data_IF_022464369362
#
_entry.id   IF_022464369362
#
_cell.length_a   1.000
_cell.length_b   1.000
_cell.length_c   1.000
_cell.angle_alpha   90.00
_cell.angle_beta   90.00
_cell.angle_gamma   90.00
#
_symmetry.space_group_name_H-M   'P 1'
#
loop_
_entity.id
_entity.type
_entity.pdbx_description
1 polymer ?
#
# COMPACT_ATOMS: atom_id res chain seq x y z
N UNK A 1 -4.06 4.23 -15.96
CA UNK A 1 -4.57 5.33 -17.00
C UNK A 1 -3.90 7.04 -17.41
N UNK A 2 -3.13 7.41 -16.58
CA UNK A 2 -2.50 8.54 -17.08
C UNK A 2 -1.52 8.37 -18.18
N UNK A 3 -0.65 7.07 -18.41
CA UNK A 3 0.02 7.07 -19.67
C UNK A 3 -1.36 6.84 -20.83
N UNK A 4 -2.38 6.38 -20.33
CA UNK A 4 -3.27 6.54 -21.56
C UNK A 4 -3.95 7.90 -22.09
N UNK A 5 -3.70 8.73 -21.04
CA UNK A 5 -4.30 10.29 -21.33
C UNK A 5 -2.93 10.88 -22.11
N UNK A 6 -1.70 10.27 -22.39
CA UNK A 6 -0.79 10.90 -22.57
C UNK A 6 -0.44 12.16 -21.37
N UNK A 7 -0.78 12.18 -20.05
CA UNK A 7 -0.88 13.20 -18.81
C UNK A 7 0.38 12.91 -18.32
N UNK A 8 1.52 13.40 -18.65
CA UNK A 8 3.11 12.89 -17.64
C UNK A 8 3.37 13.51 -16.85
N UNK A 9 2.88 14.54 -16.74
CA UNK A 9 2.69 15.36 -15.11
C UNK A 9 2.04 14.25 -14.08
N UNK A 10 0.61 13.88 -14.13
CA UNK A 10 0.02 13.08 -13.57
C UNK A 10 1.00 11.56 -13.38
N UNK A 11 1.30 11.49 -14.57
CA UNK A 11 1.87 9.63 -14.39
C UNK A 11 3.38 9.68 -13.32
N UNK A 12 4.14 10.95 -13.44
CA UNK A 12 5.25 11.14 -12.45
C UNK A 12 5.04 11.35 -11.36
N UNK A 13 3.93 11.84 -11.04
CA UNK A 13 3.09 12.25 -9.26
C UNK A 13 2.60 11.15 -8.87
N UNK A 14 2.13 9.95 -9.89
CA UNK A 14 1.52 8.81 -9.36
C UNK A 14 2.59 7.33 -9.42
N UNK A 15 3.39 7.45 -10.08
CA UNK A 15 5.13 7.28 -9.65
C UNK A 15 5.36 6.92 -8.81
N UNK A 16 6.10 8.73 -8.40
CA UNK A 16 6.21 9.35 -7.32
C UNK A 16 5.74 8.33 -5.73
N UNK A 17 4.78 8.86 -6.19
CA UNK A 17 3.41 8.46 -4.50
C UNK A 17 3.43 6.87 -4.83
N UNK A 18 3.44 6.09 -5.53
CA UNK A 18 3.43 4.51 -5.23
C UNK A 18 4.92 4.06 -4.81
N UNK A 19 6.03 4.68 -4.94
CA UNK A 19 7.49 4.09 -4.56
C UNK A 19 7.19 4.31 -2.92
N UNK A 20 6.69 5.99 -2.61
CA UNK A 20 6.57 6.09 -1.45
C UNK A 20 5.74 5.55 -0.23
N UNK A 21 4.26 5.31 -0.49
CA UNK A 21 3.26 4.28 -0.39
C UNK A 21 4.00 2.88 -0.42
N UNK A 22 4.82 1.84 -1.17
CA UNK A 22 5.29 1.10 -1.16
C UNK A 22 6.17 0.21 0.06
N UNK A 23 7.22 1.46 0.30
CA UNK A 23 8.42 1.91 1.39
C UNK A 23 7.10 1.84 2.40
N UNK A 24 6.16 2.81 2.57
CA UNK A 24 5.88 3.26 3.75
C UNK A 24 4.59 1.95 4.37
N UNK A 25 3.96 1.42 3.58
CA UNK A 25 3.46 0.23 3.73
C UNK A 25 3.78 -0.98 4.35
N UNK A 26 4.83 -1.14 3.96
CA UNK A 26 6.06 -2.17 4.18
C UNK A 26 6.93 -2.06 5.71
N UNK A 27 7.13 -0.41 5.78
CA UNK A 27 7.81 -0.26 7.23
C UNK A 27 7.11 -0.45 8.37
N UNK A 28 5.80 -0.20 7.97
CA UNK A 28 4.55 0.22 8.81
C UNK A 28 3.85 -1.09 9.31
N UNK A 29 3.52 -1.68 8.47
CA UNK A 29 2.59 -3.04 8.70
C UNK A 29 3.35 -4.30 8.38
N UNK A 30 4.25 -4.59 8.31
CA UNK A 30 5.30 -5.92 7.91
C UNK A 30 5.86 -6.08 9.80
N UNK A 31 5.38 -7.10 9.97
CA UNK A 31 5.86 -7.55 11.43
C UNK A 31 6.26 -9.01 11.27
N UNK A 32 7.02 -9.28 10.33
CA UNK A 32 7.99 -10.38 9.62
C UNK A 32 7.02 -11.73 9.66
N UNK A 33 5.57 -11.83 9.81
CA UNK A 33 5.06 -13.07 9.04
C UNK A 33 3.72 -12.45 8.28
N UNK A 34 3.17 -11.65 8.74
CA UNK A 34 1.95 -11.22 8.29
C UNK A 34 2.12 -9.40 7.99
N UNK A 35 0.89 -9.07 7.86
CA UNK A 35 0.74 -7.58 7.94
C UNK A 35 -0.14 -7.13 8.49
N UNK A 36 -0.30 -6.56 9.89
CA UNK A 36 -1.08 -5.72 10.73
C UNK A 36 -2.09 -5.44 10.07
N UNK A 37 -3.09 -5.33 10.75
CA UNK A 37 -4.55 -4.57 10.13
C UNK A 37 -4.32 -3.32 9.83
N UNK A 38 -3.62 -2.44 10.75
CA UNK A 38 -3.84 -1.14 10.66
C UNK A 38 -2.31 -0.43 11.64
N UNK A 39 -1.78 0.36 11.34
CA UNK A 39 -0.45 1.15 12.00
C UNK A 39 -0.79 2.28 13.65
N UNK A 40 -2.46 1.44 13.50
CA UNK A 40 -2.87 2.50 14.73
C UNK A 40 -2.16 1.99 16.44
N UNK A 41 -2.82 2.80 17.50
CA UNK A 41 -2.35 2.38 19.10
C UNK A 41 -3.54 1.27 19.34
N UNK A 42 -4.47 1.12 18.43
CA UNK A 42 -5.38 0.64 18.54
C UNK A 42 -5.43 -0.94 19.09
N UNK A 43 -6.02 -2.11 20.24
CA UNK A 43 -6.05 -3.24 20.16
C UNK A 43 -5.78 -4.15 19.70
N UNK A 44 -7.06 -3.79 18.33
CA UNK A 44 -6.92 -4.57 16.97
C UNK A 44 -6.16 -4.19 15.84
N UNK A 45 -4.99 -3.40 16.04
CA UNK A 45 -4.14 -3.28 14.94
C UNK A 45 -3.29 -4.46 14.60
N UNK A 46 -2.82 -5.34 14.90
CA UNK A 46 -1.75 -6.84 14.73
C UNK A 46 -3.19 -7.56 14.60
N UNK A 47 -4.54 -7.70 14.46
CA UNK A 47 -5.66 -8.43 13.90
C UNK A 47 -5.13 -8.92 12.66
N UNK A 48 -4.88 -10.05 11.78
CA UNK A 48 -4.79 -11.11 11.04
C UNK A 48 -6.20 -10.97 10.23
N UNK A 49 -5.66 -10.02 8.71
CA UNK A 49 -7.09 -9.57 7.59
C UNK A 49 -6.74 -10.79 6.91
N UNK A 50 -7.82 -11.63 6.93
CA UNK A 50 -8.37 -12.32 5.81
C UNK A 50 -8.03 -11.50 4.31
N UNK A 51 -8.18 -10.66 3.47
CA UNK A 51 -8.03 -10.15 2.74
C UNK A 51 -6.61 -8.55 2.65
N UNK A 52 -5.53 -8.94 3.68
CA UNK A 52 -4.45 -8.22 3.88
C UNK A 52 -3.90 -7.51 2.55
N UNK A 53 -3.89 -8.78 1.52
CA UNK A 53 -3.24 -8.05 0.25
C UNK A 53 -3.84 -8.07 -0.98
N UNK A 54 -5.52 -7.55 -0.69
CA UNK A 54 -6.30 -7.53 -1.92
C UNK A 54 -6.07 -6.80 -2.72
N UNK A 55 -5.11 -5.61 -2.73
CA UNK A 55 -4.28 -4.34 -3.62
C UNK A 55 -3.41 -5.43 -4.78
N UNK A 56 -2.65 -6.53 -4.15
CA UNK A 56 -2.11 -7.35 -4.75
C UNK A 56 -2.69 -8.13 -5.86
N UNK A 57 -3.86 -8.81 -5.50
CA UNK A 57 -4.58 -9.30 -6.82
C UNK A 57 -5.25 -8.59 -7.87
N UNK A 58 -5.29 -7.40 -7.54
CA UNK A 58 -5.39 -6.20 -8.88
C UNK A 58 -4.30 -5.79 -9.83
N UNK A 59 -2.86 -5.65 -9.18
CA UNK A 59 -1.83 -5.57 -10.28
C UNK A 59 -1.75 -6.20 -11.24
#
# INVERSE_FOLDING_TARGET
>A
MARLMDDRNALQDYDTWLKLAKTSYSNKLWNGKYYNYDSSASRHHDCIMSDQLAGFWYL
#
